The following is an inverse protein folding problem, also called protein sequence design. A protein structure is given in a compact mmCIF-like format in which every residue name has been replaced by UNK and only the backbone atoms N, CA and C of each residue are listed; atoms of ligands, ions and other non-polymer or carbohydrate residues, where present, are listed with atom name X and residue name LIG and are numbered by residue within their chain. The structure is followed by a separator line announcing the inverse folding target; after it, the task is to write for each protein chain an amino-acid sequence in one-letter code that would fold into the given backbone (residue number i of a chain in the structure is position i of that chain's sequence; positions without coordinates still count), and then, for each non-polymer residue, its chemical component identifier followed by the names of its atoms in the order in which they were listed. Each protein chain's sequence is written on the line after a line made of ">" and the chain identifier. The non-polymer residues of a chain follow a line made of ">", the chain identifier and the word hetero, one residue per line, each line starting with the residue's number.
data_IF_171045472289
#
_entry.id   IF_171045472289
#
_cell.length_a   1.000
_cell.length_b   1.000
_cell.length_c   1.000
_cell.angle_alpha   90.00
_cell.angle_beta   90.00
_cell.angle_gamma   90.00
#
_symmetry.space_group_name_H-M   'P 1'
#
loop_
_entity.id
_entity.type
_entity.pdbx_description
1 polymer ?
#
# COMPACT_ATOMS: atom_id res chain seq x y z
N UNK A 1 56.23 39.83 -43.40
CA UNK A 1 57.15 38.07 -44.33
C UNK A 1 56.40 37.65 -42.67
N UNK A 2 56.36 36.03 -43.04
CA UNK A 2 56.09 35.21 -42.89
C UNK A 2 54.51 34.75 -42.38
N UNK A 3 53.63 34.34 -43.44
CA UNK A 3 52.18 33.49 -43.25
C UNK A 3 51.95 32.64 -42.66
N UNK A 4 51.20 32.02 -41.70
CA UNK A 4 50.50 30.77 -40.52
C UNK A 4 49.22 30.57 -40.78
N UNK A 5 49.56 29.38 -41.87
CA UNK A 5 48.10 28.62 -41.94
C UNK A 5 47.25 28.23 -40.62
N UNK A 6 46.19 28.27 -40.73
CA UNK A 6 45.17 27.52 -39.28
C UNK A 6 44.83 26.38 -39.88
N UNK A 7 45.12 25.33 -39.70
CA UNK A 7 44.79 24.01 -39.87
C UNK A 7 42.97 23.62 -39.40
N UNK A 8 42.24 22.73 -39.91
CA UNK A 8 41.30 22.40 -39.03
C UNK A 8 41.66 21.12 -38.20
N UNK A 9 41.85 21.41 -37.00
CA UNK A 9 42.32 20.44 -36.04
C UNK A 9 41.07 19.82 -35.47
N UNK A 10 40.87 18.43 -36.74
CA UNK A 10 39.94 17.24 -36.56
C UNK A 10 40.51 16.41 -35.23
N UNK A 11 40.03 16.50 -34.41
CA UNK A 11 40.41 15.08 -33.21
C UNK A 11 39.17 13.87 -33.88
N UNK A 12 39.68 13.46 -33.67
CA UNK A 12 38.86 12.00 -33.76
C UNK A 12 38.50 11.28 -32.39
N UNK A 13 37.36 11.57 -31.50
CA UNK A 13 37.03 10.68 -30.23
C UNK A 13 35.97 9.57 -30.59
N UNK A 14 36.67 8.72 -30.85
CA UNK A 14 36.22 6.88 -30.86
C UNK A 14 35.23 6.97 -29.65
N UNK A 15 34.24 6.86 -29.67
CA UNK A 15 33.36 5.93 -29.57
C UNK A 15 31.56 5.92 -29.18
N UNK A 16 31.01 5.35 -29.82
CA UNK A 16 29.50 5.22 -29.74
C UNK A 16 28.72 6.08 -29.01
N UNK A 17 28.58 7.28 -29.54
CA UNK A 17 26.99 8.15 -29.42
C UNK A 17 26.95 8.81 -30.79
N UNK A 18 26.38 9.09 -31.21
CA UNK A 18 26.02 9.68 -32.46
C UNK A 18 26.58 11.37 -32.39
N UNK A 19 26.49 12.05 -33.25
CA UNK A 19 27.09 13.39 -33.15
C UNK A 19 26.01 14.68 -33.26
N UNK A 20 26.01 15.72 -32.23
CA UNK A 20 24.85 16.34 -31.87
C UNK A 20 25.64 17.43 -32.64
N UNK A 21 24.93 17.82 -34.32
CA UNK A 21 25.31 18.84 -35.07
C UNK A 21 25.10 20.25 -34.71
N UNK A 22 26.26 21.29 -33.81
CA UNK A 22 25.65 22.50 -33.92
C UNK A 22 25.83 23.22 -34.66
N UNK A 23 24.91 23.86 -34.87
CA UNK A 23 24.93 24.48 -36.13
C UNK A 23 24.76 26.04 -35.77
N UNK A 24 25.71 27.01 -35.98
CA UNK A 24 25.98 28.49 -35.46
C UNK A 24 25.95 29.40 -36.58
N UNK A 25 24.52 30.25 -36.70
CA UNK A 25 24.74 31.14 -37.85
C UNK A 25 24.89 32.48 -37.03
N UNK A 26 25.93 33.31 -38.37
CA UNK A 26 26.35 34.06 -37.67
C UNK A 26 25.41 35.01 -38.16
N UNK A 27 24.72 35.84 -37.74
CA UNK A 27 23.69 37.02 -37.88
C UNK A 27 24.41 38.57 -37.37
N UNK A 28 24.92 39.24 -38.42
CA UNK A 28 25.40 40.28 -37.66
C UNK A 28 24.02 41.02 -36.91
N UNK A 29 24.31 41.39 -35.15
CA UNK A 29 24.12 43.04 -34.76
C UNK A 29 24.02 41.35 -33.24
N UNK A 30 24.53 42.24 -32.40
CA UNK A 30 25.02 41.75 -30.70
C UNK A 30 23.91 41.48 -29.94
N UNK A 31 23.19 40.31 -29.87
CA UNK A 31 23.13 39.59 -29.11
C UNK A 31 22.57 37.99 -29.08
N UNK A 32 23.71 36.94 -28.25
CA UNK A 32 23.46 35.99 -28.48
C UNK A 32 22.15 35.71 -27.42
N UNK A 33 21.16 35.22 -28.32
CA UNK A 33 20.19 34.63 -27.11
C UNK A 33 20.61 33.55 -27.81
N UNK A 34 20.36 32.76 -26.28
CA UNK A 34 20.53 31.36 -26.54
C UNK A 34 18.89 30.52 -26.39
N UNK A 35 18.47 30.13 -27.58
CA UNK A 35 17.08 29.66 -27.56
C UNK A 35 17.48 28.64 -27.07
N UNK A 36 17.57 28.22 -25.83
CA UNK A 36 17.24 26.71 -25.52
C UNK A 36 15.50 25.85 -26.40
N UNK A 37 15.97 25.75 -28.09
CA UNK A 37 14.89 24.79 -28.22
C UNK A 37 15.54 23.33 -27.38
N UNK A 38 14.55 23.70 -26.25
CA UNK A 38 14.82 22.08 -25.47
C UNK A 38 13.25 21.72 -26.85
N UNK A 39 13.77 20.97 -27.64
CA UNK A 39 12.73 20.27 -28.77
C UNK A 39 12.09 19.15 -27.53
N UNK A 40 10.64 19.18 -27.24
CA UNK A 40 10.39 18.34 -27.04
C UNK A 40 10.84 16.70 -26.84
N UNK A 41 11.28 16.81 -25.88
CA UNK A 41 11.85 15.51 -25.21
C UNK A 41 10.56 14.91 -25.02
N UNK A 42 10.18 14.10 -25.87
CA UNK A 42 8.97 13.31 -25.19
C UNK A 42 9.49 13.02 -23.50
N UNK A 43 8.57 13.98 -22.98
CA UNK A 43 7.96 14.02 -21.44
C UNK A 43 7.41 12.29 -21.12
N UNK A 44 7.79 11.72 -21.14
CA UNK A 44 7.25 9.88 -20.50
C UNK A 44 6.49 10.15 -19.45
N UNK A 45 5.19 10.65 -19.46
CA UNK A 45 4.31 10.39 -18.19
C UNK A 45 4.94 9.45 -17.18
N UNK A 46 5.12 9.65 -15.86
CA UNK A 46 5.79 8.74 -15.56
C UNK A 46 4.57 8.15 -14.58
N UNK A 47 4.38 6.37 -14.16
CA UNK A 47 3.78 5.98 -13.02
C UNK A 47 3.72 5.60 -12.04
N UNK A 48 3.24 6.11 -11.04
CA UNK A 48 3.71 5.39 -9.67
C UNK A 48 2.13 4.81 -8.69
N UNK A 49 2.66 3.68 -8.36
CA UNK A 49 1.26 3.19 -7.79
C UNK A 49 1.95 2.76 -6.02
N UNK A 50 1.36 3.41 -5.22
CA UNK A 50 2.08 3.53 -4.41
C UNK A 50 1.03 2.66 -3.33
N UNK A 51 1.22 1.37 -2.22
CA UNK A 51 0.66 0.42 -1.60
C UNK A 51 1.17 1.16 0.19
N UNK A 52 -0.04 2.12 0.42
CA UNK A 52 0.19 2.23 1.92
C UNK A 52 -0.67 1.65 3.27
N UNK A 53 -0.19 1.08 4.30
CA UNK A 53 -1.44 0.65 5.58
C UNK A 53 -2.84 1.76 5.73
N UNK A 54 -3.38 1.38 5.83
CA UNK A 54 -4.67 2.07 6.49
C UNK A 54 -4.54 2.40 8.13
N UNK A 55 -3.68 2.24 8.65
CA UNK A 55 -3.06 3.19 9.70
C UNK A 55 -3.57 4.85 9.37
N UNK A 56 -3.14 5.03 8.17
CA UNK A 56 -3.30 6.65 7.78
C UNK A 56 -4.75 7.22 8.33
N UNK A 57 -5.63 6.31 8.47
CA UNK A 57 -7.33 6.77 8.43
C UNK A 57 -7.07 6.60 10.41
N UNK A 58 -6.73 5.97 10.90
CA UNK A 58 -6.02 5.52 11.99
C UNK A 58 -5.56 5.94 13.15
N UNK A 59 -4.74 7.31 12.67
CA UNK A 59 -4.14 8.32 13.11
C UNK A 59 -4.46 8.85 14.33
N UNK A 60 -5.82 9.58 14.53
CA UNK A 60 -6.28 10.08 15.59
C UNK A 60 -6.20 8.68 16.81
N UNK A 61 -6.49 7.46 16.49
CA UNK A 61 -6.84 6.97 17.55
C UNK A 61 -5.55 6.29 18.12
N UNK A 62 -4.71 6.05 17.23
CA UNK A 62 -3.22 6.22 17.31
C UNK A 62 -2.49 6.70 18.60
N UNK A 63 -3.09 8.48 18.21
CA UNK A 63 -2.66 9.02 19.08
C UNK A 63 -3.08 9.78 20.26
N UNK A 64 -4.37 9.14 20.55
CA UNK A 64 -5.51 9.14 21.37
C UNK A 64 -4.93 7.89 22.49
N UNK A 65 -3.91 7.16 21.95
CA UNK A 65 -4.08 5.72 22.92
C UNK A 65 -5.19 4.90 22.96
N UNK A 66 -6.26 4.78 21.88
CA UNK A 66 -7.52 4.57 21.70
C UNK A 66 -7.62 3.14 21.44
N UNK A 67 -7.30 2.09 22.14
CA UNK A 67 -6.82 0.49 21.82
C UNK A 67 -8.12 -0.22 22.03
N UNK A 68 -8.65 -0.99 21.17
CA UNK A 68 -9.87 -2.45 21.54
C UNK A 68 -11.10 -1.82 21.59
N UNK A 69 -11.39 -0.39 21.30
CA UNK A 69 -12.82 0.11 20.78
C UNK A 69 -13.36 0.27 19.61
N UNK A 70 -14.45 0.60 19.54
CA UNK A 70 -15.44 0.78 18.19
C UNK A 70 -15.33 2.05 18.31
N UNK A 71 -15.57 2.86 16.45
CA UNK A 71 -15.52 3.79 16.09
C UNK A 71 -16.85 3.59 14.88
N UNK A 72 -17.27 5.15 15.02
CA UNK A 72 -18.63 5.61 14.14
C UNK A 72 -17.76 5.63 12.84
N UNK A 73 -16.98 6.27 12.84
CA UNK A 73 -15.89 6.60 11.83
C UNK A 73 -15.58 5.54 10.91
N UNK A 74 -15.71 5.74 9.48
CA UNK A 74 -15.46 5.37 8.12
C UNK A 74 -15.34 6.35 6.97
N UNK A 75 -14.62 6.15 6.36
CA UNK A 75 -13.80 6.55 5.21
C UNK A 75 -14.26 6.17 3.66
N UNK A 76 -15.03 6.91 3.12
CA UNK A 76 -15.28 6.47 1.20
C UNK A 76 -14.04 7.45 0.99
N UNK A 77 -13.31 6.59 -0.52
CA UNK A 77 -12.22 7.27 -1.02
C UNK A 77 -12.85 7.75 -2.09
N UNK A 78 -14.32 7.93 -2.27
CA UNK A 78 -15.09 9.15 -3.53
C UNK A 78 -15.58 10.18 -2.78
N UNK A 79 -16.50 9.62 -1.97
CA UNK A 79 -17.00 10.88 -0.76
C UNK A 79 -16.76 11.98 -0.38
N UNK A 80 -15.81 11.02 0.88
CA UNK A 80 -14.61 11.75 1.39
C UNK A 80 -13.16 12.12 1.33
N UNK A 81 -13.01 12.31 -0.45
CA UNK A 81 -12.11 12.58 -1.22
C UNK A 81 -11.10 13.84 -0.44
N UNK A 82 -11.84 14.80 0.13
CA UNK A 82 -11.43 15.91 0.87
C UNK A 82 -10.10 15.43 2.58
N UNK A 83 -11.75 14.73 3.20
CA UNK A 83 -10.98 14.66 4.55
C UNK A 83 -9.69 13.71 4.26
N UNK A 84 -10.33 12.65 3.25
CA UNK A 84 -8.89 11.13 3.25
C UNK A 84 -8.03 12.07 2.77
N UNK A 85 -7.98 13.20 2.38
CA UNK A 85 -6.61 14.00 1.37
C UNK A 85 -5.78 15.36 2.48
N UNK A 86 -6.89 15.47 3.61
CA UNK A 86 -6.38 15.76 4.79
C UNK A 86 -5.29 14.85 5.65
N UNK A 87 -6.40 13.87 5.77
CA UNK A 87 -5.59 12.94 6.80
C UNK A 87 -3.77 12.53 6.61
N UNK A 88 -4.58 12.38 5.01
CA UNK A 88 -2.78 12.17 4.15
C UNK A 88 -1.80 12.94 4.46
N UNK A 89 -2.18 14.00 4.48
CA UNK A 89 -1.43 15.42 4.21
C UNK A 89 -0.81 15.93 5.85
N UNK A 90 -1.64 15.52 6.59
CA UNK A 90 -1.62 15.57 8.34
C UNK A 90 -0.41 14.96 8.78
N UNK A 91 0.01 13.51 7.92
CA UNK A 91 1.13 13.19 8.38
C UNK A 91 2.00 12.94 7.38
N UNK A 92 3.30 13.79 7.82
CA UNK A 92 4.58 14.34 6.79
C UNK A 92 5.43 12.94 7.11
N UNK A 93 5.31 12.88 7.86
CA UNK A 93 6.31 10.91 7.67
C UNK A 93 5.87 10.06 6.82
N UNK A 94 5.03 10.23 6.35
CA UNK A 94 4.40 9.58 5.11
C UNK A 94 4.55 10.07 3.75
N UNK A 95 5.85 10.50 3.80
CA UNK A 95 6.44 11.19 2.34
C UNK A 95 6.43 10.47 1.47
N UNK A 96 6.20 9.18 0.67
CA UNK A 96 5.68 8.36 -0.61
C UNK A 96 3.76 8.47 -0.50
N UNK A 97 3.45 8.57 0.60
CA UNK A 97 1.84 8.96 0.50
C UNK A 97 1.55 10.08 0.17
N UNK A 98 2.50 11.37 0.51
CA UNK A 98 2.33 12.89 0.34
C UNK A 98 2.55 12.92 -0.64
N UNK A 99 3.61 12.08 -1.67
CA UNK A 99 4.15 12.42 -3.09
C UNK A 99 2.73 11.96 -4.03
N UNK A 100 2.42 11.38 -3.37
CA UNK A 100 0.96 10.28 -4.34
C UNK A 100 -0.45 11.57 -4.18
N UNK A 101 -0.24 12.31 -3.02
CA UNK A 101 -1.14 13.32 -3.23
C UNK A 101 -0.62 14.68 -4.16
N UNK A 102 0.02 14.93 -4.87
CA UNK A 102 0.69 16.56 -5.18
C UNK A 102 0.59 16.72 -6.45
N UNK A 103 0.49 18.01 -6.80
CA UNK A 103 0.24 18.42 -8.49
C UNK A 103 1.01 17.84 -9.40
N UNK A 104 0.39 17.37 -10.42
CA UNK A 104 1.00 16.63 -11.67
C UNK A 104 2.42 17.79 -12.20
N UNK A 105 3.31 17.15 -12.21
CA UNK A 105 4.07 17.68 -13.22
C UNK A 105 5.05 16.73 -14.08
N UNK A 106 5.46 15.59 -13.54
CA UNK A 106 5.91 14.64 -14.82
C UNK A 106 5.37 13.27 -14.39
N UNK A 107 4.82 13.23 -12.95
CA UNK A 107 4.23 11.36 -12.61
C UNK A 107 2.82 11.69 -12.35
N UNK A 108 2.26 10.31 -12.54
CA UNK A 108 0.63 10.30 -12.06
C UNK A 108 0.32 9.32 -11.11
N UNK A 109 0.20 9.49 -10.15
CA UNK A 109 0.48 8.75 -8.93
C UNK A 109 -1.16 8.28 -8.44
N UNK A 110 -1.13 7.02 -7.72
CA UNK A 110 -2.04 6.19 -7.03
C UNK A 110 -1.63 5.69 -5.89
N UNK A 111 -2.74 5.90 -4.68
CA UNK A 111 -2.03 5.60 -3.41
C UNK A 111 -2.94 4.54 -3.26
N UNK A 112 -3.13 3.23 -3.17
CA UNK A 112 -3.71 2.56 -2.39
C UNK A 112 -3.41 1.93 -1.44
N UNK A 113 -4.66 2.26 -0.30
CA UNK A 113 -4.52 2.16 1.40
C UNK A 113 -5.00 0.93 1.38
N UNK A 114 -4.43 -0.24 2.12
CA UNK A 114 -4.49 -1.55 1.75
C UNK A 114 -4.60 -1.51 3.17
N UNK A 115 -5.98 -2.11 3.49
CA UNK A 115 -6.48 -2.75 5.31
C UNK A 115 -6.04 -4.13 5.38
N UNK A 116 -6.76 -4.52 6.31
CA UNK A 116 -6.68 -5.81 6.41
C UNK A 116 -6.25 -6.86 5.40
N UNK A 117 -5.15 -7.62 4.80
CA UNK A 117 -5.14 -7.96 3.50
C UNK A 117 -4.94 -9.54 3.99
N UNK A 118 -5.36 -10.59 3.38
CA UNK A 118 -5.17 -12.42 3.52
C UNK A 118 -5.33 -12.86 2.31
N UNK A 119 -5.31 -14.00 2.68
CA UNK A 119 -4.83 -14.91 1.84
C UNK A 119 -3.45 -15.24 1.40
N UNK A 120 -3.52 -16.53 0.49
CA UNK A 120 -2.38 -16.85 0.27
C UNK A 120 -1.22 -15.82 -1.00
N UNK A 121 -0.46 -15.07 -0.98
CA UNK A 121 0.23 -14.41 -2.30
C UNK A 121 0.76 -15.67 -3.31
N UNK A 122 0.53 -15.13 -4.68
CA UNK A 122 1.38 -15.57 -6.18
C UNK A 122 2.48 -15.67 -6.49
N UNK A 123 3.29 -14.53 -5.78
CA UNK A 123 4.63 -13.78 -5.80
C UNK A 123 5.69 -14.93 -5.40
N UNK A 124 6.86 -14.38 -5.91
CA UNK A 124 8.24 -15.63 -5.69
C UNK A 124 8.43 -15.38 -4.31
N UNK A 125 8.38 -14.43 -3.28
CA UNK A 125 8.63 -13.88 -2.54
C UNK A 125 7.93 -13.86 -1.21
N UNK A 126 6.98 -12.77 -0.45
CA UNK A 126 6.58 -12.99 0.63
C UNK A 126 5.13 -13.79 0.16
N UNK A 127 4.67 -14.62 0.54
CA UNK A 127 3.57 -15.24 0.46
C UNK A 127 2.44 -14.84 1.62
N UNK A 128 3.15 -15.04 3.03
CA UNK A 128 2.17 -15.15 3.89
C UNK A 128 1.87 -13.08 4.49
N UNK A 129 0.59 -13.36 4.72
CA UNK A 129 -0.52 -12.16 5.02
C UNK A 129 0.63 -11.95 6.54
N UNK A 130 -0.11 -10.73 6.86
CA UNK A 130 0.04 -10.24 8.39
C UNK A 130 -0.40 -10.64 9.66
N UNK A 131 -1.86 -9.64 9.87
CA UNK A 131 -2.19 -9.50 10.56
C UNK A 131 -3.58 -10.99 11.26
N UNK A 132 -4.01 -11.58 10.26
CA UNK A 132 -4.83 -12.89 10.82
C UNK A 132 -3.63 -14.00 11.16
N UNK A 133 -2.86 -14.50 10.49
CA UNK A 133 -1.97 -15.26 10.85
C UNK A 133 -0.85 -15.33 11.82
N UNK A 134 -0.47 -13.36 12.08
CA UNK A 134 0.33 -13.14 12.81
C UNK A 134 -0.60 -13.53 14.35
N UNK A 135 -1.75 -13.19 14.93
CA UNK A 135 -2.75 -12.95 15.65
C UNK A 135 -2.66 -14.51 15.68
N UNK A 136 -3.00 -15.61 14.61
CA UNK A 136 -3.12 -17.10 14.85
C UNK A 136 -2.49 -17.73 15.02
N UNK A 137 -0.86 -17.25 15.09
CA UNK A 137 0.54 -17.64 15.33
C UNK A 137 0.67 -17.71 16.56
N UNK A 138 0.44 -16.57 17.53
CA UNK A 138 0.33 -15.77 19.19
C UNK A 138 -0.72 -17.26 19.77
N UNK A 139 -1.97 -17.27 18.78
CA UNK A 139 -3.27 -17.99 19.57
C UNK A 139 -2.50 -19.16 20.03
N UNK A 140 -2.01 -20.22 19.04
CA UNK A 140 -1.50 -21.12 18.74
C UNK A 140 -0.08 -21.66 19.83
N UNK A 141 0.46 -20.40 20.03
CA UNK A 141 2.01 -20.50 20.70
C UNK A 141 1.77 -20.03 22.50
N UNK A 142 0.39 -19.35 22.39
CA UNK A 142 0.19 -18.88 23.70
C UNK A 142 -0.85 -20.36 24.51
N UNK A 143 -1.47 -21.32 23.37
CA UNK A 143 -2.69 -22.06 23.91
C UNK A 143 -3.84 -21.53 24.51
N UNK A 144 -3.91 -19.85 23.70
CA UNK A 144 -5.28 -19.07 24.73
C UNK A 144 -5.45 -18.34 23.28
N UNK A 145 -6.40 -18.31 23.05
CA UNK A 145 -6.74 -16.61 22.33
C UNK A 145 -6.49 -15.42 22.68
N UNK A 146 -6.19 -14.21 21.79
CA UNK A 146 -6.05 -13.22 22.42
C UNK A 146 -6.92 -11.69 22.13
N UNK A 147 -6.96 -10.25 22.90
CA UNK A 147 -7.61 -9.27 22.13
C UNK A 147 -7.56 -8.24 22.54
N UNK A 148 -7.42 -6.91 22.15
CA UNK A 148 -6.78 -5.41 22.66
C UNK A 148 -7.60 -5.01 22.97
N UNK A 149 -8.05 -4.81 24.78
CA UNK A 149 -8.66 -4.43 25.11
C UNK A 149 -10.56 -5.15 24.80
N UNK A 150 -11.21 -4.19 24.59
CA UNK A 150 -12.86 -5.11 24.07
C UNK A 150 -12.40 -5.66 23.07
N UNK A 151 -12.07 -5.69 22.32
CA UNK A 151 -11.43 -5.97 20.80
C UNK A 151 -12.87 -5.25 19.81
N UNK A 152 -13.38 -4.42 19.62
CA UNK A 152 -14.50 -3.73 19.30
C UNK A 152 -14.11 -2.88 17.64
N UNK A 153 -12.61 -3.20 18.21
CA UNK A 153 -12.34 -2.25 16.67
C UNK A 153 -12.06 -3.32 15.54
N UNK A 154 -12.79 -2.18 14.52
CA UNK A 154 -13.00 -3.18 12.92
C UNK A 154 -12.04 -2.52 12.25
N UNK A 155 -11.63 -3.32 10.91
CA UNK A 155 -11.20 -3.16 10.07
C UNK A 155 -11.69 -3.68 8.66
N UNK A 156 -11.86 -3.03 7.73
CA UNK A 156 -12.33 -3.44 6.63
C UNK A 156 -11.06 -4.10 5.99
N UNK A 157 -11.08 -5.21 5.65
CA UNK A 157 -10.21 -6.38 4.69
C UNK A 157 -10.74 -6.56 3.33
N UNK A 158 -9.04 -7.30 2.54
CA UNK A 158 -9.50 -7.34 1.05
C UNK A 158 -9.04 -8.87 1.09
N UNK A 159 -9.68 -9.61 0.16
CA UNK A 159 -8.25 -10.73 -0.41
C UNK A 159 -6.97 -10.43 -1.36
N UNK A 160 -6.23 -10.76 -1.48
CA UNK A 160 -4.31 -10.55 -1.52
C UNK A 160 -4.92 -10.97 -3.38
N UNK A 161 -5.66 -11.56 -3.98
CA UNK A 161 -5.71 -11.55 -5.50
C UNK A 161 -6.78 -10.28 -5.81
N UNK A 162 -8.12 -10.01 -4.72
CA UNK A 162 -8.59 -8.64 -5.17
C UNK A 162 -7.83 -7.17 -5.21
N UNK A 163 -6.96 -7.24 -4.39
CA UNK A 163 -6.36 -6.15 -4.39
C UNK A 163 -5.08 -6.43 -5.59
N UNK A 164 -4.63 -7.51 -6.11
CA UNK A 164 -4.43 -7.56 -7.44
C UNK A 164 -4.80 -7.26 -8.49
N UNK A 165 -6.05 -7.57 -8.40
CA UNK A 165 -6.85 -7.29 -9.77
C UNK A 165 -7.18 -5.76 -9.49
N UNK A 166 -6.93 -4.86 -8.85
CA UNK A 166 -7.26 -3.33 -8.33
C UNK A 166 -5.78 -2.70 -9.07
N UNK A 167 -4.73 -3.15 -8.79
CA UNK A 167 -3.76 -2.89 -9.02
C UNK A 167 -2.98 -3.29 -11.04
N UNK A 168 -3.63 -4.59 -11.38
CA UNK A 168 -4.21 -4.52 -12.95
C UNK A 168 -4.97 -3.66 -13.12
N UNK A 169 -6.23 -3.18 -12.75
CA UNK A 169 -6.52 -2.27 -13.22
C UNK A 169 -6.09 -0.96 -12.96
N UNK A 170 -5.93 -0.50 -12.38
CA UNK A 170 -4.55 0.73 -12.64
C UNK A 170 -3.84 0.89 -13.80
N UNK A 171 -2.80 -0.48 -13.68
CA UNK A 171 -1.98 -0.80 -14.41
C UNK A 171 -2.39 -0.20 -15.95
N UNK A 172 -3.32 -0.76 -16.21
CA UNK A 172 -4.32 -1.35 -17.47
C UNK A 172 -4.88 0.50 -17.89
N UNK A 173 -5.69 1.26 -16.81
CA UNK A 173 -5.43 2.90 -17.22
C UNK A 173 -4.24 3.63 -17.21
N UNK A 174 -2.83 2.81 -16.75
CA UNK A 174 -1.87 3.51 -17.14
C UNK A 174 -1.63 3.77 -18.59
N UNK A 175 -1.40 2.27 -19.09
CA UNK A 175 -1.53 1.94 -20.59
C UNK A 175 -2.21 2.86 -21.60
N UNK A 176 -3.40 2.93 -20.94
CA UNK A 176 -4.42 3.72 -21.86
C UNK A 176 -4.54 4.95 -21.55
N UNK A 177 -3.63 5.43 -20.78
CA UNK A 177 -2.92 7.23 -20.44
C UNK A 177 -4.62 8.01 -19.66
N UNK A 178 -5.33 7.09 -19.12
CA UNK A 178 -6.57 7.38 -18.55
C UNK A 178 -6.22 8.55 -17.48
N UNK A 179 -6.62 9.66 -17.63
CA UNK A 179 -6.47 10.85 -16.81
C UNK A 179 -7.34 10.53 -15.47
N UNK A 180 -8.66 10.18 -15.44
CA UNK A 180 -9.47 10.60 -14.72
C UNK A 180 -9.22 9.61 -12.90
N UNK A 181 -8.09 8.71 -12.93
CA UNK A 181 -7.67 7.87 -11.85
C UNK A 181 -6.49 8.22 -11.31
N UNK A 182 -5.92 9.66 -11.09
CA UNK A 182 -4.23 9.74 -10.31
C UNK A 182 -4.33 10.65 -10.02
N UNK A 183 -3.34 10.70 -8.77
CA UNK A 183 -3.46 11.87 -7.95
C UNK A 183 -4.06 12.20 -7.45
N UNK A 184 -5.17 13.72 -7.25
CA UNK A 184 -5.87 14.07 -6.25
C UNK A 184 -7.24 12.99 -6.03
N UNK A 185 -7.41 12.34 -7.65
CA UNK A 185 -8.03 11.74 -7.62
C UNK A 185 -7.95 9.73 -7.78
N UNK A 186 -6.77 9.87 -7.52
CA UNK A 186 -5.84 8.18 -7.26
C UNK A 186 -5.70 7.54 -5.92
N UNK A 187 -7.01 7.78 -5.01
CA UNK A 187 -6.83 7.23 -3.47
C UNK A 187 -7.83 6.82 -3.82
N UNK A 188 -7.63 5.08 -3.35
CA UNK A 188 -7.83 3.73 -3.65
C UNK A 188 -8.26 3.39 -1.96
N UNK A 189 -8.94 2.65 -1.78
CA UNK A 189 -9.91 2.02 -0.45
C UNK A 189 -10.18 0.46 -0.80
N UNK A 190 -9.39 -0.40 -1.30
CA UNK A 190 -9.66 -1.80 -1.67
C UNK A 190 -10.18 -2.67 -0.23
N UNK A 191 -11.55 -3.22 -0.38
CA UNK A 191 -12.33 -3.95 0.75
C UNK A 191 -13.46 -4.85 -0.22
N UNK A 192 -13.91 -5.66 0.47
CA UNK A 192 -14.52 -6.70 0.11
C UNK A 192 -15.21 -7.04 1.43
N UNK A 193 -15.24 -6.78 2.44
CA UNK A 193 -15.99 -6.56 4.22
C UNK A 193 -15.34 -6.39 4.96
N UNK A 194 -15.67 -6.33 6.64
CA UNK A 194 -14.94 -5.84 7.48
C UNK A 194 -15.21 -6.89 8.22
N UNK A 195 -14.31 -6.80 10.10
CA UNK A 195 -14.28 -7.59 10.88
C UNK A 195 -13.57 -7.13 12.03
N UNK A 196 -14.37 -6.96 13.26
CA UNK A 196 -13.35 -6.53 14.80
C UNK A 196 -12.73 -7.72 14.74
N UNK A 197 -11.55 -7.27 15.61
CA UNK A 197 -10.12 -7.81 16.03
C UNK A 197 -10.80 -8.84 17.29
N UNK A 198 -12.20 -8.79 17.67
CA UNK A 198 -12.11 -9.48 18.99
C UNK A 198 -13.01 -10.74 18.25
N UNK A 199 -14.13 -10.64 17.05
CA UNK A 199 -14.34 -11.88 16.37
C UNK A 199 -13.34 -12.40 15.48
N UNK A 200 -12.70 -12.31 15.13
CA UNK A 200 -11.26 -12.60 14.82
C UNK A 200 -11.07 -13.54 15.02
N UNK A 201 -10.43 -13.19 16.82
CA UNK A 201 -9.94 -14.37 17.50
C UNK A 201 -11.08 -15.10 18.36
N UNK A 202 -12.18 -14.74 18.24
CA UNK A 202 -13.67 -16.01 18.72
C UNK A 202 -13.86 -16.74 16.83
N UNK A 203 -13.11 -16.36 16.13
CA UNK A 203 -13.37 -17.27 14.84
C UNK A 203 -11.77 -18.15 14.79
N UNK A 204 -11.18 -17.74 14.93
CA UNK A 204 -9.70 -18.56 15.32
C UNK A 204 -9.95 -19.70 16.31
N UNK A 205 -10.00 -19.38 17.71
CA UNK A 205 -10.24 -20.13 18.34
C UNK A 205 -11.18 -21.24 18.21
N UNK A 206 -12.29 -21.65 17.91
CA UNK A 206 -13.02 -22.71 17.54
C UNK A 206 -12.53 -23.55 16.65
N UNK A 207 -11.66 -22.32 15.50
CA UNK A 207 -11.58 -23.47 14.29
C UNK A 207 -9.74 -24.23 14.66
N UNK A 208 -8.86 -23.48 15.84
CA UNK A 208 -7.60 -24.03 15.75
C UNK A 208 -8.36 -25.72 17.21
N UNK A 209 -9.56 -25.39 17.59
CA UNK A 209 -9.94 -26.72 18.10
C UNK A 209 -10.21 -27.60 17.75
N UNK A 210 -10.68 -27.14 16.94
CA UNK A 210 -11.52 -28.08 15.62
C UNK A 210 -10.37 -28.89 14.72
N UNK A 211 -9.51 -28.10 14.68
CA UNK A 211 -7.54 -28.51 14.12
C UNK A 211 -7.41 -29.41 15.20
N UNK A 212 -7.51 -29.55 16.36
CA UNK A 212 -6.73 -30.04 17.37
C UNK A 212 -5.66 -29.79 17.77
N UNK A 213 -5.42 -28.27 17.53
CA UNK A 213 -4.60 -27.32 17.82
C UNK A 213 -4.08 -26.61 18.88
N UNK A 214 -5.46 -26.61 19.57
CA UNK A 214 -5.77 -26.02 21.02
C UNK A 214 -7.03 -26.64 21.82
N UNK A 215 -6.72 -26.46 23.10
CA UNK A 215 -7.79 -26.89 23.59
C UNK A 215 -8.76 -26.20 24.75
N UNK A 216 -8.33 -25.03 24.99
CA UNK A 216 -8.80 -24.14 25.71
C UNK A 216 -10.31 -23.26 24.77
N UNK A 217 -11.23 -22.84 24.97
CA UNK A 217 -11.97 -21.34 24.07
C UNK A 217 -11.45 -20.23 24.77
N UNK A 218 -11.09 -19.76 25.67
CA UNK A 218 -10.04 -18.77 26.16
C UNK A 218 -9.88 -17.98 25.31
N UNK A 219 -10.32 -16.40 25.44
CA UNK A 219 -9.60 -15.06 24.76
C UNK A 219 -9.15 -14.12 25.77
N UNK A 220 -8.03 -13.79 25.92
CA UNK A 220 -7.66 -13.32 26.96
C UNK A 220 -7.48 -11.79 26.21
N UNK A 221 -8.12 -10.82 27.41
CA UNK A 221 -7.80 -9.60 27.10
C UNK A 221 -6.73 -8.90 27.41
N UNK A 222 -5.54 -8.30 26.38
CA UNK A 222 -4.50 -8.15 26.53
C UNK A 222 -4.51 -6.28 26.46
N UNK A 223 -3.19 -6.12 26.75
CA UNK A 223 -3.05 -4.49 26.85
C UNK A 223 -2.35 -3.61 25.73
N UNK A 224 -2.46 -2.68 25.62
CA UNK A 224 -1.74 -2.56 23.98
C UNK A 224 -0.39 -2.37 24.35
N UNK A 225 0.42 -2.12 25.46
CA UNK A 225 1.73 -2.47 25.73
C UNK A 225 2.11 -3.79 25.71
N UNK A 226 1.24 -4.83 26.41
CA UNK A 226 1.23 -5.85 25.83
C UNK A 226 1.84 -6.87 24.50
N UNK A 227 0.41 -6.27 23.91
CA UNK A 227 0.40 -6.24 22.40
C UNK A 227 1.58 -6.41 21.66
N UNK A 228 1.96 -4.92 21.83
CA UNK A 228 3.30 -4.65 20.96
C UNK A 228 4.46 -5.07 21.59
N UNK A 229 4.59 -5.43 22.63
CA UNK A 229 5.89 -7.12 23.25
C UNK A 229 5.18 -8.31 22.28
N UNK A 230 4.34 -8.58 22.28
CA UNK A 230 4.56 -9.61 21.37
C UNK A 230 4.21 -9.55 19.82
N UNK A 231 4.24 -8.46 19.25
CA UNK A 231 4.71 -8.35 17.76
C UNK A 231 4.82 -6.54 17.72
N UNK A 232 5.59 -5.87 16.74
CA UNK A 232 5.68 -4.77 16.38
C UNK A 232 4.42 -4.21 15.77
N UNK A 233 3.99 -3.15 16.68
CA UNK A 233 3.19 -2.11 15.72
C UNK A 233 1.53 -2.50 16.55
N UNK A 234 1.40 -3.78 17.13
CA UNK A 234 0.23 -4.56 17.01
C UNK A 234 -0.56 -3.54 17.31
N UNK A 235 -0.44 -2.93 18.51
CA UNK A 235 -1.78 -2.24 19.19
C UNK A 235 -1.99 -1.14 17.75
N UNK A 236 -1.69 -0.56 17.16
CA UNK A 236 -1.79 -0.05 16.13
C UNK A 236 -2.79 -0.39 14.78
N UNK A 237 -1.96 -1.55 14.56
CA UNK A 237 -2.49 -2.61 13.46
C UNK A 237 -3.57 -3.58 13.85
N UNK A 238 -4.05 -3.61 14.80
CA UNK A 238 -5.01 -4.42 15.75
C UNK A 238 -5.97 -4.33 16.72
N UNK A 239 -5.39 -2.73 17.32
CA UNK A 239 -6.15 -2.57 18.45
C UNK A 239 -6.82 -0.58 17.60
N UNK A 240 -6.91 -0.61 16.42
CA UNK A 240 -7.46 0.27 16.11
C UNK A 240 -9.05 0.04 14.88
N UNK A 241 -9.04 1.42 14.26
CA UNK A 241 -10.14 1.44 13.34
C UNK A 241 -9.89 1.87 12.26
N UNK A 242 -10.37 0.98 11.08
CA UNK A 242 -9.95 1.39 9.68
C UNK A 242 -11.28 0.91 8.70
N UNK A 243 -12.40 1.78 8.74
CA UNK A 243 -13.60 0.69 8.11
C UNK A 243 -13.09 1.70 6.70
N UNK A 244 -13.63 1.41 5.70
CA UNK A 244 -13.38 1.84 4.60
C UNK A 244 -14.16 1.62 3.64
N UNK A 245 -14.47 2.07 2.53
CA UNK A 245 -15.67 2.04 1.49
C UNK A 245 -14.88 2.26 -0.34
N UNK A 246 -15.30 1.81 -1.02
CA UNK A 246 -14.08 0.96 -2.31
C UNK A 246 -14.87 1.78 -3.47
N UNK A 247 -15.92 3.05 -3.18
CA UNK A 247 -16.48 3.94 -4.19
C UNK A 247 -15.96 4.28 -5.40
N UNK A 248 -14.82 4.60 -5.49
CA UNK A 248 -13.60 5.24 -6.49
C UNK A 248 -13.35 4.07 -7.72
N UNK A 249 -12.91 3.09 -6.83
CA UNK A 249 -12.36 1.93 -7.81
C UNK A 249 -13.32 0.89 -8.51
N UNK A 250 -14.76 0.93 -7.89
CA UNK A 250 -16.29 0.64 -8.51
C UNK A 250 -16.63 1.31 -9.45
N UNK A 251 -16.72 3.04 -9.27
CA UNK A 251 -17.59 3.60 -10.27
C UNK A 251 -16.28 4.38 -11.55
N UNK A 252 -14.96 4.29 -11.12
CA UNK A 252 -14.03 4.82 -12.24
C UNK A 252 -13.43 3.51 -12.74
N UNK A 253 -12.91 2.38 -12.19
CA UNK A 253 -12.14 1.36 -12.42
C UNK A 253 -12.78 -0.06 -12.81
N UNK A 254 -14.20 0.11 -12.64
CA UNK A 254 -15.20 -1.51 -12.53
C UNK A 254 -14.65 -1.82 -11.76
N UNK A 255 -13.67 -2.00 -10.62
CA UNK A 255 -13.15 -3.39 -10.23
C UNK A 255 -14.51 -4.07 -9.08
N UNK A 256 -14.61 -4.98 -9.49
CA UNK A 256 -15.50 -5.70 -8.52
C UNK A 256 -14.42 -7.06 -7.79
N UNK A 257 -14.40 -6.88 -6.10
CA UNK A 257 -13.69 -7.96 -6.08
C UNK A 257 -14.86 -8.89 -5.74
N UNK A 258 -14.28 -10.33 -5.93
CA UNK A 258 -14.77 -11.42 -5.52
C UNK A 258 -13.93 -12.51 -4.71
N UNK A 259 -12.81 -12.75 -4.13
CA UNK A 259 -12.46 -13.63 -3.29
C UNK A 259 -13.29 -13.89 -2.22
N UNK A 260 -13.04 -15.13 -1.82
CA UNK A 260 -13.29 -15.75 -0.40
C UNK A 260 -13.50 -14.81 0.56
N UNK A 261 -14.11 -14.95 1.81
CA UNK A 261 -14.08 -13.88 2.70
C UNK A 261 -12.87 -14.19 3.68
N UNK A 262 -12.51 -13.35 4.43
CA UNK A 262 -11.62 -13.62 5.52
C UNK A 262 -12.28 -14.81 6.54
N UNK A 263 -12.98 -15.03 6.78
CA UNK A 263 -13.88 -16.13 7.83
C UNK A 263 -13.55 -17.39 6.96
N UNK A 264 -13.61 -17.71 5.84
CA UNK A 264 -13.43 -18.71 4.87
C UNK A 264 -12.58 -19.08 4.70
N UNK A 265 -11.27 -17.83 5.01
CA UNK A 265 -9.98 -18.08 4.56
C UNK A 265 -9.03 -18.83 6.16
N UNK A 266 -10.11 -18.72 7.57
CA UNK A 266 -9.44 -19.35 8.81
C UNK A 266 -8.86 -20.37 8.80
N UNK A 267 -9.97 -21.36 8.22
CA UNK A 267 -9.03 -22.47 8.77
C UNK A 267 -8.00 -23.01 7.73
N UNK A 268 -7.30 -21.96 6.46
CA UNK A 268 -6.19 -22.36 6.25
C UNK A 268 -5.45 -21.84 7.01
N UNK A 269 -5.33 -20.57 7.41
CA UNK A 269 -4.56 -19.81 8.30
C UNK A 269 -4.30 -20.22 9.43
N UNK A 270 -5.12 -20.68 10.33
CA UNK A 270 -4.61 -22.13 10.98
C UNK A 270 -3.60 -22.95 11.10
N UNK A 271 -4.33 -23.58 9.80
CA UNK A 271 -3.32 -25.12 8.83
C UNK A 271 -1.96 -24.56 8.91
N UNK A 272 -2.18 -23.58 8.24
CA UNK A 272 -0.52 -22.83 7.66
C UNK A 272 0.34 -22.15 8.35
N UNK A 273 0.08 -21.77 9.56
CA UNK A 273 0.49 -20.85 11.03
C UNK A 273 0.85 -22.45 11.90
N UNK A 274 0.18 -23.48 11.77
CA UNK A 274 0.54 -24.56 12.64
C UNK A 274 1.75 -25.34 12.43
N UNK A 275 1.60 -25.28 10.41
CA UNK A 275 2.93 -26.32 10.04
C UNK A 275 4.32 -24.96 10.45
N UNK A 276 3.64 -23.96 10.34
CA UNK A 276 4.67 -22.91 10.34
C UNK A 276 5.75 -23.10 11.81
N UNK A 277 4.73 -22.87 12.72
CA UNK A 277 5.40 -23.27 13.88
C UNK A 277 6.02 -24.49 14.04
N UNK A 278 5.70 -26.15 14.08
CA UNK A 278 6.27 -26.74 13.82
C UNK A 278 7.77 -26.73 12.93
N UNK A 279 7.58 -26.20 11.51
CA UNK A 279 9.18 -26.10 11.12
C UNK A 279 10.15 -25.35 11.40
N UNK A 280 9.53 -24.06 12.49
CA UNK A 280 10.81 -23.07 12.66
C UNK A 280 11.12 -23.90 14.31
N UNK A 281 10.12 -24.67 15.10
CA UNK A 281 11.05 -25.32 16.47
C UNK A 281 12.09 -26.62 15.90
N UNK A 282 12.46 -26.99 15.10
CA UNK A 282 12.93 -28.41 14.40
C UNK A 282 14.42 -27.85 13.74
N UNK A 283 13.94 -26.24 13.89
CA UNK A 283 16.11 -25.73 13.00
C UNK A 283 16.39 -25.36 14.47
#
# INVERSE_FOLDING_TARGET
>A
MSGLSKEILTVPISSKRRPEMLMLSFGSSRQVRLRKQCTKADFFVGYWIQISGATVVAAAEIKAGRFGEASDKSYDDLRDEKEVGSLISANPARVVDNLASQEPTTVRTALVVGPLIYGEGSGPVNKRSIQAPEITRLTLQRKKGLRIGRGLNIWSNVHIHDLGNLLLALFEAAVSESSAVWNQNGVYFPENGKLSFGDLSKNIVPEARKQNLLETEEIEEITAEEANSLSAHAAATWGTNAILTSSRAQAQLHWSPSGVSLLEEIPEIVRSEAKAIVSRSTL
#
